data_IF_069274694294
#
_entry.id   IF_069274694294
#
_cell.length_a   1.000
_cell.length_b   1.000
_cell.length_c   1.000
_cell.angle_alpha   90.00
_cell.angle_beta   90.00
_cell.angle_gamma   90.00
#
_symmetry.space_group_name_H-M   'P 1'
#
loop_
_entity.id
_entity.type
_entity.pdbx_description
1 polymer ?
#
# COMPACT_ATOMS: atom_id res chain seq x y z
N UNK A 1 -17.61 -13.74 -30.77
CA UNK A 1 -16.97 -12.78 -30.14
C UNK A 1 -16.25 -13.04 -28.57
N UNK A 2 -15.18 -13.04 -28.72
CA UNK A 2 -14.76 -13.71 -27.32
C UNK A 2 -14.51 -12.19 -26.30
N UNK A 3 -15.21 -12.29 -25.41
CA UNK A 3 -15.59 -10.78 -24.35
C UNK A 3 -14.03 -11.48 -24.14
N UNK A 4 -13.62 -10.30 -24.31
CA UNK A 4 -11.98 -9.83 -23.57
C UNK A 4 -12.29 -9.64 -21.85
N UNK A 5 -11.38 -10.42 -21.07
CA UNK A 5 -11.30 -10.36 -19.49
C UNK A 5 -11.41 -8.85 -19.40
N UNK A 6 -12.53 -8.04 -18.39
CA UNK A 6 -12.24 -6.44 -18.34
C UNK A 6 -10.52 -6.32 -17.45
N UNK A 7 -9.72 -5.22 -17.98
CA UNK A 7 -9.04 -5.05 -17.49
C UNK A 7 -9.02 -4.36 -15.66
N UNK A 8 -10.35 -4.06 -15.79
CA UNK A 8 -10.46 -3.23 -14.49
C UNK A 8 -10.21 -3.65 -13.13
N UNK A 9 -10.69 -5.30 -13.48
CA UNK A 9 -10.26 -6.32 -11.85
C UNK A 9 -8.92 -6.60 -11.84
N UNK A 10 -7.88 -6.35 -12.58
CA UNK A 10 -6.16 -6.95 -12.20
C UNK A 10 -5.32 -5.90 -12.36
N UNK A 11 -5.80 -4.19 -12.51
CA UNK A 11 -4.49 -3.30 -12.66
C UNK A 11 -4.42 -2.84 -11.13
N UNK A 12 -3.26 -3.04 -10.15
CA UNK A 12 -2.85 -2.35 -9.32
C UNK A 12 -3.39 -0.80 -9.34
N UNK A 13 -3.33 -0.39 -10.36
CA UNK A 13 -3.25 1.92 -9.95
C UNK A 13 -4.36 1.94 -9.54
N UNK A 14 -4.00 3.16 -8.79
CA UNK A 14 -4.79 3.77 -8.11
C UNK A 14 -5.09 4.74 -8.52
N UNK A 15 -6.52 6.07 -8.17
CA UNK A 15 -6.47 7.60 -8.26
C UNK A 15 -7.57 7.97 -6.99
N UNK A 16 -7.28 8.96 -6.77
CA UNK A 16 -7.63 10.11 -5.50
C UNK A 16 -8.41 10.54 -6.58
N UNK A 17 -9.59 10.92 -6.46
CA UNK A 17 -10.07 12.07 -7.18
C UNK A 17 -12.16 11.69 -7.25
N UNK A 18 -12.37 12.74 -8.09
CA UNK A 18 -14.08 12.11 -8.29
C UNK A 18 -13.92 11.71 -10.01
N UNK A 19 -12.97 11.90 -10.80
CA UNK A 19 -12.76 11.97 -12.31
C UNK A 19 -11.56 10.89 -12.27
N UNK A 20 -11.11 9.55 -12.43
CA UNK A 20 -9.62 9.05 -12.77
C UNK A 20 -9.35 9.37 -14.31
N UNK A 21 -7.85 9.26 -14.32
CA UNK A 21 -7.44 9.81 -15.53
C UNK A 21 -8.11 8.67 -16.88
N UNK A 22 -7.56 9.54 -18.22
CA UNK A 22 -7.59 8.93 -19.25
C UNK A 22 -6.60 8.06 -20.43
N UNK A 23 -5.30 8.48 -19.07
CA UNK A 23 -4.03 7.83 -19.71
C UNK A 23 -4.39 6.05 -20.24
N UNK A 24 -3.37 5.78 -21.30
CA UNK A 24 -3.38 4.15 -21.43
C UNK A 24 -2.43 3.61 -20.48
N UNK A 25 -2.28 3.64 -19.49
CA UNK A 25 -1.31 2.67 -18.21
C UNK A 25 -2.06 1.51 -17.86
N UNK A 26 -3.49 1.53 -18.18
CA UNK A 26 -3.39 -0.15 -18.03
C UNK A 26 -2.73 -1.49 -18.31
N UNK A 27 -2.09 -2.08 -17.72
CA UNK A 27 -1.25 -3.30 -18.24
C UNK A 27 -2.19 -4.59 -17.91
N UNK A 28 -3.15 -4.80 -17.62
CA UNK A 28 -4.71 -5.72 -17.21
C UNK A 28 -4.03 -6.90 -16.75
N UNK A 29 -4.18 -7.86 -16.46
CA UNK A 29 -4.25 -9.14 -15.88
C UNK A 29 -2.85 -9.75 -16.25
N UNK A 30 -1.88 -9.43 -15.25
CA UNK A 30 -0.56 -10.24 -15.53
C UNK A 30 0.35 -9.45 -16.21
N UNK A 31 0.23 -8.05 -16.49
CA UNK A 31 0.82 -6.79 -17.36
C UNK A 31 1.05 -7.37 -18.83
N UNK A 32 -0.21 -8.34 -19.54
CA UNK A 32 0.57 -8.62 -20.54
C UNK A 32 -0.20 -7.95 -21.90
N UNK A 33 -0.80 -7.00 -21.63
CA UNK A 33 -1.42 -5.96 -22.66
C UNK A 33 -1.28 -4.41 -21.87
N UNK A 34 -1.05 -3.97 -23.06
CA UNK A 34 -0.37 -2.41 -22.48
C UNK A 34 -1.58 -1.40 -23.32
N UNK A 35 -1.15 -0.21 -22.97
CA UNK A 35 -1.56 0.84 -23.47
C UNK A 35 -3.55 0.74 -23.69
N UNK A 36 -3.46 0.40 -22.50
CA UNK A 36 -5.25 0.03 -22.27
C UNK A 36 -5.81 1.53 -21.33
N UNK A 37 -7.03 1.87 -21.70
CA UNK A 37 -7.60 2.74 -20.69
C UNK A 37 -8.13 2.01 -19.45
N UNK A 38 -8.34 2.65 -18.49
CA UNK A 38 -8.52 2.23 -17.32
C UNK A 38 -10.39 2.05 -17.41
N UNK A 39 -11.08 0.76 -16.39
CA UNK A 39 -12.12 1.32 -16.27
C UNK A 39 -12.34 1.04 -14.89
N UNK A 40 -12.40 1.85 -14.03
CA UNK A 40 -12.53 2.40 -12.67
C UNK A 40 -13.75 1.92 -11.87
N UNK A 41 -13.33 1.53 -10.57
CA UNK A 41 -14.21 1.35 -9.48
C UNK A 41 -14.14 1.70 -8.82
N UNK A 42 -15.40 1.72 -7.34
CA UNK A 42 -14.96 2.38 -6.19
C UNK A 42 -14.10 1.67 -5.48
N UNK A 43 -12.56 2.71 -4.69
CA UNK A 43 -11.26 2.20 -4.07
C UNK A 43 -11.97 1.60 -3.07
N UNK A 44 -11.34 1.07 -2.18
CA UNK A 44 -11.68 0.10 -0.41
C UNK A 44 -10.15 0.98 0.08
N UNK A 45 -9.87 0.82 1.18
CA UNK A 45 -9.34 1.23 2.21
C UNK A 45 -7.59 0.28 1.57
N UNK A 46 -7.83 -1.13 1.59
CA UNK A 46 -6.58 -1.93 1.01
C UNK A 46 -6.22 -1.44 -0.37
N UNK A 47 -6.94 -0.28 -1.79
CA UNK A 47 -6.41 -0.26 -2.57
C UNK A 47 -5.42 1.06 -1.83
N UNK A 48 -5.75 1.45 -0.60
CA UNK A 48 -4.68 3.42 -0.74
C UNK A 48 -3.29 2.11 0.65
N UNK A 49 -3.68 1.51 1.74
CA UNK A 49 -3.07 0.69 2.59
C UNK A 49 -3.07 -0.04 2.06
N UNK A 50 -1.65 -0.48 1.69
CA UNK A 50 -1.45 -2.40 0.80
C UNK A 50 -1.65 -2.87 1.93
N UNK A 51 -2.34 -3.98 2.42
CA UNK A 51 -1.80 -4.91 3.78
C UNK A 51 -0.93 -5.51 3.21
N UNK A 52 0.45 -5.74 4.31
CA UNK A 52 1.07 -6.76 4.53
C UNK A 52 1.48 -7.53 5.63
N UNK A 53 1.41 -8.72 4.98
CA UNK A 53 0.93 -9.95 6.54
C UNK A 53 2.22 -10.92 6.61
N UNK A 54 2.49 -11.03 7.95
CA UNK A 54 3.49 -11.96 8.26
C UNK A 54 2.76 -13.13 9.07
N UNK A 55 3.78 -14.31 9.48
CA UNK A 55 3.27 -15.12 10.81
C UNK A 55 3.83 -14.37 11.92
N UNK A 56 2.60 -14.45 12.88
CA UNK A 56 2.84 -14.52 14.41
C UNK A 56 4.05 -15.16 14.74
N UNK A 57 4.50 -14.87 15.49
CA UNK A 57 5.68 -15.91 15.87
C UNK A 57 5.64 -15.38 17.73
N UNK A 58 5.61 -16.25 19.17
CA UNK A 58 5.79 -15.80 20.15
C UNK A 58 6.93 -14.87 20.31
N UNK A 59 8.45 -15.65 19.86
CA UNK A 59 9.60 -14.98 20.33
C UNK A 59 10.43 -14.71 18.67
N UNK A 60 11.58 -13.98 18.28
CA UNK A 60 12.12 -13.57 17.91
C UNK A 60 13.16 -14.80 17.46
N UNK A 61 13.38 -15.62 18.38
CA UNK A 61 14.48 -16.55 18.35
C UNK A 61 13.73 -18.08 17.91
N UNK A 62 12.64 -18.52 17.78
CA UNK A 62 11.86 -19.69 17.83
C UNK A 62 12.63 -20.14 16.04
N UNK A 63 12.54 -21.14 16.37
CA UNK A 63 12.62 -22.46 15.10
C UNK A 63 12.13 -22.27 13.92
N UNK A 64 12.66 -22.04 13.03
CA UNK A 64 12.19 -21.21 11.19
C UNK A 64 10.57 -22.44 11.05
N UNK A 65 9.71 -21.62 10.74
CA UNK A 65 8.67 -22.12 10.38
C UNK A 65 8.54 -23.04 8.93
N UNK A 66 8.67 -24.26 8.99
CA UNK A 66 8.58 -25.30 8.09
C UNK A 66 7.23 -25.38 7.07
N UNK A 67 7.20 -25.78 5.98
CA UNK A 67 6.13 -25.67 5.19
C UNK A 67 4.87 -26.12 5.27
N UNK A 68 4.92 -27.38 6.06
CA UNK A 68 4.09 -28.12 6.50
C UNK A 68 3.39 -27.06 7.78
N UNK A 69 4.23 -26.90 8.75
CA UNK A 69 3.99 -26.01 9.90
C UNK A 69 2.79 -24.70 9.69
N UNK A 70 3.10 -24.20 8.12
CA UNK A 70 2.25 -23.03 8.04
C UNK A 70 0.80 -22.53 8.07
N UNK A 71 -0.18 -23.83 8.77
CA UNK A 71 -0.69 -23.74 8.82
C UNK A 71 -1.51 -23.74 10.80
N UNK A 72 -0.43 -23.54 11.16
CA UNK A 72 -0.49 -24.10 12.98
C UNK A 72 0.17 -22.29 13.29
N UNK A 73 0.29 -21.79 11.92
CA UNK A 73 0.68 -20.33 12.60
C UNK A 73 -0.10 -19.25 11.81
N UNK A 74 -0.97 -18.31 13.19
CA UNK A 74 -1.78 -17.42 12.49
C UNK A 74 -1.35 -16.62 11.39
N UNK A 75 -1.75 -15.52 10.90
CA UNK A 75 -1.40 -14.36 10.00
C UNK A 75 -1.63 -12.98 10.28
N UNK A 76 -0.66 -12.11 10.71
CA UNK A 76 -0.98 -10.93 11.30
C UNK A 76 -0.26 -9.63 10.44
N UNK A 77 -1.04 -8.66 10.44
CA UNK A 77 0.07 -7.53 9.77
C UNK A 77 1.40 -7.17 10.46
N UNK A 78 2.14 -7.36 9.86
CA UNK A 78 3.93 -7.14 9.82
C UNK A 78 4.52 -6.21 10.53
N UNK A 79 3.21 -4.90 10.22
CA UNK A 79 3.73 -3.78 10.97
C UNK A 79 3.26 -4.09 12.54
N UNK A 80 2.12 -4.84 13.00
CA UNK A 80 1.84 -5.46 14.25
C UNK A 80 3.00 -6.23 14.64
N UNK A 81 3.10 -7.19 13.83
CA UNK A 81 4.34 -8.36 14.59
C UNK A 81 5.52 -7.47 14.97
N UNK A 82 5.98 -6.64 13.79
CA UNK A 82 7.12 -5.87 14.53
C UNK A 82 6.98 -5.04 15.81
N UNK A 83 5.69 -4.41 16.02
CA UNK A 83 5.64 -3.88 17.30
C UNK A 83 5.37 -5.00 18.42
N UNK A 84 4.65 -6.24 18.03
CA UNK A 84 4.52 -6.85 18.79
C UNK A 84 6.36 -7.61 19.84
N UNK A 85 7.25 -7.69 18.90
CA UNK A 85 8.40 -8.08 19.09
C UNK A 85 9.41 -6.87 19.67
N UNK A 86 8.79 -5.69 19.29
CA UNK A 86 9.14 -4.47 20.06
C UNK A 86 9.13 -4.78 21.69
N UNK A 87 7.94 -5.26 21.70
CA UNK A 87 7.27 -4.60 23.37
C UNK A 87 6.01 -4.53 23.67
N UNK A 88 5.39 -4.12 22.07
CA UNK A 88 4.39 -3.26 22.03
C UNK A 88 3.18 -4.19 23.10
N UNK A 89 2.19 -3.80 23.86
CA UNK A 89 1.15 -4.43 24.67
C UNK A 89 -0.06 -4.00 23.60
N UNK A 90 -0.31 -5.00 22.70
CA UNK A 90 -1.36 -5.28 21.94
C UNK A 90 -2.09 -6.21 21.90
N UNK A 91 -3.56 -5.39 21.97
CA UNK A 91 -4.43 -6.33 22.99
C UNK A 91 -4.78 -7.91 21.43
N UNK A 92 -4.86 -8.85 22.17
CA UNK A 92 -5.34 -10.21 20.89
C UNK A 92 -6.41 -9.74 20.06
N UNK A 93 -7.67 -8.83 20.25
CA UNK A 93 -8.44 -8.46 19.43
C UNK A 93 -7.84 -7.61 18.33
N UNK A 94 -6.55 -7.03 18.42
CA UNK A 94 -6.49 -6.37 17.38
C UNK A 94 -5.32 -6.79 16.32
N UNK A 95 -4.70 -7.63 16.97
CA UNK A 95 -3.53 -8.56 16.40
C UNK A 95 -4.37 -9.45 15.73
N UNK A 96 -5.84 -10.56 16.00
CA UNK A 96 -6.58 -10.98 15.48
C UNK A 96 -7.32 -10.99 14.52
N UNK A 97 -7.98 -9.56 14.69
CA UNK A 97 -9.38 -9.10 13.79
C UNK A 97 -8.95 -8.36 13.35
N UNK A 98 -8.00 -7.96 12.72
CA UNK A 98 -7.37 -6.48 12.44
C UNK A 98 -8.01 -6.59 10.69
N UNK A 99 -8.45 -7.82 10.29
CA UNK A 99 -9.18 -7.81 9.10
C UNK A 99 -10.69 -7.92 8.85
N UNK A 100 -11.38 -7.71 10.69
CA UNK A 100 -12.46 -7.12 10.54
C UNK A 100 -13.06 -5.73 10.76
N UNK A 101 -12.12 -4.81 11.38
CA UNK A 101 -12.08 -3.62 11.40
C UNK A 101 -12.77 -2.44 10.77
N UNK A 102 -12.63 -3.19 9.36
CA UNK A 102 -13.46 -2.56 7.65
C UNK A 102 -14.73 -2.58 8.02
N UNK A 103 -15.73 -4.29 8.27
CA UNK A 103 -16.66 -4.54 8.53
C UNK A 103 -17.29 -3.59 9.82
N UNK A 104 -16.59 -3.51 10.73
CA UNK A 104 -17.33 -2.46 11.82
C UNK A 104 -17.52 -1.27 11.52
N UNK A 105 -16.92 -0.45 10.80
CA UNK A 105 -16.86 1.08 10.70
C UNK A 105 -18.27 0.58 9.72
N UNK A 106 -18.95 -0.19 9.20
CA UNK A 106 -20.31 -0.30 8.49
C UNK A 106 -21.23 -0.47 9.06
N UNK A 107 -21.27 -0.12 10.51
CA UNK A 107 -22.76 -0.26 11.52
C UNK A 107 -22.73 0.94 12.50
N UNK A 108 -22.17 2.07 11.98
CA UNK A 108 -22.46 3.05 12.94
C UNK A 108 -23.06 4.34 11.34
N UNK A 109 -24.53 4.11 11.13
CA UNK A 109 -25.34 4.45 10.04
C UNK A 109 -25.82 5.82 11.26
N UNK A 110 -25.28 6.50 11.76
CA UNK A 110 -25.39 7.68 12.60
C UNK A 110 -24.93 9.00 11.43
N UNK A 111 -26.25 9.65 10.84
CA UNK A 111 -25.57 10.78 10.24
C UNK A 111 -24.12 11.11 9.34
N UNK A 112 -24.26 11.48 8.02
CA UNK A 112 -23.64 11.91 7.27
C UNK A 112 -24.15 13.15 7.80
N UNK A 113 -22.92 13.94 8.90
CA UNK A 113 -23.28 15.08 9.44
C UNK A 113 -22.44 15.91 8.17
N UNK A 114 -22.90 17.09 7.85
CA UNK A 114 -22.24 17.65 6.66
C UNK A 114 -20.72 18.09 7.32
N UNK A 115 -19.54 17.39 7.07
CA UNK A 115 -18.07 17.18 7.84
C UNK A 115 -17.61 18.37 7.21
N UNK A 116 -17.79 19.57 8.20
CA UNK A 116 -17.36 20.87 7.75
C UNK A 116 -15.90 21.08 6.56
N UNK A 117 -15.38 21.63 5.97
CA UNK A 117 -14.57 22.23 5.32
C UNK A 117 -12.83 22.00 6.11
N UNK A 118 -13.20 22.46 7.49
CA UNK A 118 -12.21 22.75 8.34
C UNK A 118 -11.60 21.35 8.62
N UNK A 119 -12.42 21.00 9.66
CA UNK A 119 -13.08 19.37 10.11
C UNK A 119 -12.58 18.59 9.20
N UNK A 120 -12.56 18.32 8.21
CA UNK A 120 -11.88 17.87 6.77
C UNK A 120 -10.25 18.00 6.79
N UNK A 121 -9.92 18.98 6.87
CA UNK A 121 -8.51 19.61 6.51
C UNK A 121 -7.75 18.97 8.23
N UNK A 122 -7.85 19.56 9.22
CA UNK A 122 -8.10 18.95 10.13
C UNK A 122 -8.13 17.36 10.22
N UNK A 123 -8.92 16.32 10.26
CA UNK A 123 -8.67 14.91 9.95
C UNK A 123 -7.36 14.95 8.79
N UNK A 124 -7.30 15.33 7.65
CA UNK A 124 -6.39 15.31 6.36
C UNK A 124 -4.97 15.73 7.71
N UNK A 125 -4.96 16.36 8.22
CA UNK A 125 -3.33 16.69 8.65
C UNK A 125 -3.15 15.83 9.54
N UNK A 126 -4.35 15.37 10.43
CA UNK A 126 -3.71 14.49 11.71
C UNK A 126 -3.65 13.08 11.23
N UNK A 127 -4.14 12.82 9.99
CA UNK A 127 -3.95 11.49 9.18
C UNK A 127 -2.84 11.66 8.27
N UNK A 128 -2.42 12.52 8.01
CA UNK A 128 -0.93 12.77 7.12
C UNK A 128 0.70 12.55 8.44
N UNK A 129 0.28 13.30 9.77
CA UNK A 129 0.96 13.08 10.39
C UNK A 129 1.30 12.13 11.29
N UNK A 130 0.35 11.38 11.39
CA UNK A 130 -0.30 9.47 11.74
C UNK A 130 0.88 8.80 10.73
N UNK A 131 0.90 9.50 9.40
CA UNK A 131 1.68 8.08 8.23
C UNK A 131 2.79 8.37 8.61
N UNK A 132 3.27 9.55 8.99
CA UNK A 132 4.66 10.08 8.79
C UNK A 132 5.50 9.65 10.16
N UNK A 133 4.65 9.56 10.99
CA UNK A 133 4.79 8.86 12.43
C UNK A 133 5.72 7.41 12.28
N UNK A 134 4.15 6.90 11.95
CA UNK A 134 3.93 5.40 11.67
C UNK A 134 5.33 5.28 10.84
N UNK A 135 5.73 5.34 9.34
CA UNK A 135 7.05 5.20 8.87
C UNK A 135 8.08 5.68 9.25
N UNK A 136 8.27 6.55 10.17
CA UNK A 136 9.42 6.56 10.84
C UNK A 136 9.58 5.75 11.86
N UNK A 137 8.83 5.49 12.81
CA UNK A 137 8.66 4.46 13.71
C UNK A 137 9.24 3.13 13.07
N UNK A 138 8.43 2.49 12.05
CA UNK A 138 8.86 1.11 11.39
C UNK A 138 10.34 1.56 11.57
N UNK A 139 10.91 2.34 10.42
CA UNK A 139 12.48 2.90 9.81
C UNK A 139 12.90 2.54 11.10
N UNK A 140 12.92 3.23 12.29
CA UNK A 140 13.58 3.10 13.38
C UNK A 140 13.14 1.75 14.17
N UNK A 141 12.31 0.67 14.12
CA UNK A 141 12.36 -0.25 14.31
C UNK A 141 13.29 -1.72 14.10
N UNK A 142 13.44 -1.35 12.91
CA UNK A 142 14.01 -2.06 11.63
C UNK A 142 15.44 -2.40 11.64
N UNK A 143 16.18 -0.88 12.27
CA UNK A 143 17.20 -1.34 12.54
C UNK A 143 17.52 -1.98 13.68
N UNK A 144 16.53 -2.46 14.49
CA UNK A 144 16.93 -3.14 15.77
C UNK A 144 16.10 -4.45 16.03
N UNK A 145 15.17 -4.79 15.43
CA UNK A 145 14.23 -5.90 15.11
C UNK A 145 14.75 -6.26 13.23
N UNK A 146 15.24 -7.34 13.25
CA UNK A 146 15.69 -8.28 12.23
C UNK A 146 14.12 -8.58 11.52
N UNK A 147 14.28 -8.07 10.08
CA UNK A 147 12.97 -8.18 9.47
C UNK A 147 13.53 -8.95 8.09
N UNK A 148 12.93 -9.53 7.73
CA UNK A 148 13.09 -9.91 6.28
C UNK A 148 11.94 -9.54 5.21
N UNK A 149 12.05 -9.91 3.69
CA UNK A 149 11.31 -9.59 2.89
C UNK A 149 11.58 -10.34 1.41
N UNK A 150 10.75 -11.35 0.89
CA UNK A 150 10.85 -11.93 -0.37
C UNK A 150 11.87 -11.19 -1.29
N UNK A 151 12.63 -11.67 -1.79
CA UNK A 151 13.25 -10.56 -3.09
C UNK A 151 12.26 -10.66 -4.24
N UNK A 152 11.06 -11.57 -4.24
CA UNK A 152 10.42 -11.95 -5.89
C UNK A 152 8.76 -11.33 -5.17
N UNK A 153 8.65 -11.66 -4.02
CA UNK A 153 7.07 -11.59 -3.92
C UNK A 153 7.02 -11.01 -2.62
N UNK A 154 5.85 -10.09 -2.44
CA UNK A 154 5.39 -8.99 -0.85
C UNK A 154 5.53 -9.89 0.15
N UNK A 155 6.22 -11.15 0.18
CA UNK A 155 5.98 -12.03 1.69
C UNK A 155 7.21 -11.26 2.66
N UNK A 156 6.36 -11.03 3.88
CA UNK A 156 7.59 -10.10 4.99
C UNK A 156 7.26 -11.18 6.33
N UNK A 157 8.53 -11.16 6.75
CA UNK A 157 8.83 -12.30 7.85
C UNK A 157 9.52 -11.36 8.87
N UNK A 158 8.83 -11.61 10.67
CA UNK A 158 10.20 -10.52 11.68
C UNK A 158 10.52 -11.35 12.25
N UNK A 159 11.96 -11.00 12.22
CA UNK A 159 12.77 -12.40 13.11
C UNK A 159 14.35 -12.72 12.09
N UNK A 160 15.04 -12.72 12.66
CA UNK A 160 16.54 -13.44 12.50
C UNK A 160 16.74 -14.12 11.31
N UNK A 161 15.43 -15.13 11.00
CA UNK A 161 15.93 -16.35 9.57
C UNK A 161 14.21 -16.51 9.21
N UNK A 162 14.18 -16.24 7.69
CA UNK A 162 12.76 -16.29 7.07
C UNK A 162 12.19 -17.37 7.15
N UNK A 163 11.07 -17.96 6.74
CA UNK A 163 10.50 -18.82 7.03
C UNK A 163 10.77 -19.70 5.93
N UNK A 164 10.75 -21.27 6.16
CA UNK A 164 11.14 -21.88 5.37
C UNK A 164 9.55 -22.32 4.32
N UNK A 165 8.57 -21.69 4.50
CA UNK A 165 7.16 -22.22 3.85
C UNK A 165 7.02 -22.11 2.49
N UNK A 166 7.23 -23.17 1.85
CA UNK A 166 7.10 -22.91 -0.01
C UNK A 166 5.66 -22.39 -0.39
N UNK A 167 5.83 -21.20 -0.06
CA UNK A 167 4.48 -20.40 -0.70
C UNK A 167 5.09 -19.00 -1.90
N UNK A 168 5.93 -18.65 -2.06
CA UNK A 168 6.79 -18.12 -3.31
C UNK A 168 5.93 -18.07 -4.44
N UNK A 169 4.96 -17.25 -4.78
CA UNK A 169 4.04 -17.06 -6.06
C UNK A 169 4.85 -17.30 -7.25
N UNK A 170 6.29 -16.43 -7.10
CA UNK A 170 6.67 -16.53 -8.42
C UNK A 170 7.55 -17.88 -9.08
N UNK A 171 7.78 -18.71 -7.94
CA UNK A 171 8.74 -20.08 -7.86
C UNK A 171 7.96 -21.06 -8.05
N UNK A 172 6.94 -21.25 -7.95
CA UNK A 172 5.92 -22.22 -8.07
C UNK A 172 6.00 -23.46 -9.17
N UNK A 173 6.67 -22.92 -9.99
CA UNK A 173 6.90 -24.02 -11.02
C UNK A 173 8.43 -24.23 -11.64
N UNK A 174 9.57 -23.27 -10.74
CA UNK A 174 10.54 -23.38 -11.00
C UNK A 174 11.62 -24.39 -10.40
N UNK A 175 12.86 -24.34 -10.23
CA UNK A 175 13.44 -25.67 -9.84
C UNK A 175 13.59 -25.26 -7.89
N UNK A 176 13.04 -23.29 -7.66
CA UNK A 176 12.80 -23.49 -6.67
C UNK A 176 12.04 -23.35 -5.35
N UNK A 177 10.78 -24.34 -6.26
CA UNK A 177 9.52 -25.15 -5.54
C UNK A 177 9.01 -24.50 -4.78
N UNK A 178 8.89 -22.90 -4.78
CA UNK A 178 8.15 -21.74 -3.83
C UNK A 178 8.87 -21.55 -2.98
N UNK A 179 10.15 -21.83 -2.35
CA UNK A 179 11.12 -21.44 -1.92
C UNK A 179 11.42 -19.73 -1.99
N UNK A 180 11.40 -18.96 -0.68
CA UNK A 180 11.77 -17.68 -0.34
C UNK A 180 13.45 -17.79 -0.55
N UNK A 181 13.54 -16.35 -1.55
CA UNK A 181 14.58 -15.49 -1.36
C UNK A 181 14.72 -14.47 -0.59
N UNK A 182 15.03 -14.67 0.48
CA UNK A 182 15.08 -14.01 1.73
C UNK A 182 16.50 -12.80 1.99
N UNK A 183 15.34 -10.91 1.68
CA UNK A 183 16.79 -9.92 1.56
C UNK A 183 15.79 -9.46 3.67
N UNK A 184 17.27 -8.45 4.04
CA UNK A 184 16.81 -7.48 4.74
C UNK A 184 15.51 -6.31 4.00
N UNK A 185 14.42 -6.67 5.15
CA UNK A 185 13.33 -5.86 4.74
C UNK A 185 13.95 -4.27 5.23
N UNK A 186 12.83 -3.40 4.26
CA UNK A 186 12.94 -1.90 4.59
C UNK A 186 11.24 -1.46 4.83
N UNK A 187 11.32 -0.09 5.33
CA UNK A 187 10.16 0.63 5.43
C UNK A 187 8.80 0.45 4.83
N UNK A 188 9.35 0.75 3.13
CA UNK A 188 8.00 0.44 1.93
C UNK A 188 7.32 -1.72 1.90
N UNK A 189 8.94 -2.29 2.76
CA UNK A 189 8.44 -3.65 2.85
C UNK A 189 7.44 -3.68 3.60
N UNK A 190 7.01 -3.35 4.96
CA UNK A 190 6.31 -3.24 5.80
C UNK A 190 5.11 -2.41 5.81
N UNK A 191 5.76 -1.28 5.20
CA UNK A 191 4.53 0.29 4.74
C UNK A 191 4.66 0.75 3.27
N UNK A 192 3.91 -0.57 2.25
CA UNK A 192 4.15 0.34 0.76
C UNK A 192 3.50 1.48 0.79
N UNK A 193 4.25 2.18 -0.23
CA UNK A 193 3.38 3.10 -0.51
C UNK A 193 2.72 2.99 -1.89
N UNK A 194 1.42 3.13 -1.87
CA UNK A 194 0.91 3.09 -3.44
C UNK A 194 1.16 4.65 -3.78
N UNK A 195 1.53 4.30 -4.73
CA UNK A 195 1.86 5.64 -5.96
C UNK A 195 1.14 6.01 -6.87
N UNK A 196 0.38 7.21 -6.99
CA UNK A 196 -0.84 7.52 -7.89
C UNK A 196 0.00 9.02 -8.43
N UNK A 197 -0.90 9.58 -9.76
CA UNK A 197 -0.94 10.20 -10.47
C UNK A 197 -1.39 11.20 -9.73
N UNK A 198 -0.68 12.75 -9.40
CA UNK A 198 -0.72 14.13 -8.79
C UNK A 198 -0.86 14.86 -9.92
N UNK A 199 -1.83 15.64 -9.99
CA UNK A 199 -2.65 16.74 -10.62
C UNK A 199 -2.40 18.07 -10.16
N UNK A 200 -1.22 18.57 -10.96
CA UNK A 200 -1.19 20.13 -10.08
C UNK A 200 -1.97 21.32 -10.74
N UNK A 201 -2.56 22.29 -10.33
CA UNK A 201 -3.27 23.51 -10.31
C UNK A 201 -3.32 23.97 -11.80
N UNK A 202 -2.40 23.63 -12.26
CA UNK A 202 -2.26 24.02 -14.20
C UNK A 202 -2.16 22.88 -14.72
N UNK A 203 -2.17 21.57 -14.52
CA UNK A 203 -2.31 20.17 -15.38
C UNK A 203 -4.20 20.48 -15.44
N UNK A 204 -4.35 19.16 -16.97
CA UNK A 204 -5.88 19.62 -17.18
C UNK A 204 -6.43 19.03 -16.03
N UNK A 205 -7.90 18.85 -15.67
CA UNK A 205 -8.49 18.47 -15.13
C UNK A 205 -8.93 16.88 -15.04
N UNK A 206 -8.52 16.29 -15.63
CA UNK A 206 -8.28 14.73 -16.09
C UNK A 206 -6.82 14.36 -17.39
N UNK A 207 -5.99 13.95 -16.63
CA UNK A 207 -4.96 13.79 -17.13
C UNK A 207 -4.82 12.80 -18.36
N UNK A 208 -4.19 13.30 -19.27
CA UNK A 208 -4.29 12.21 -20.17
C UNK A 208 -2.64 12.31 -20.99
N UNK A 209 -2.95 10.75 -22.09
CA UNK A 209 -0.91 10.74 -22.12
C UNK A 209 -0.30 11.64 -22.51
N UNK A 210 -0.50 12.95 -23.33
CA UNK A 210 0.11 13.73 -23.86
C UNK A 210 0.94 14.67 -22.92
N UNK A 211 0.54 14.51 -21.63
CA UNK A 211 1.21 15.52 -20.17
C UNK A 211 2.13 14.38 -19.75
N UNK A 212 2.23 12.48 -19.82
CA UNK A 212 2.91 11.63 -18.88
C UNK A 212 3.80 11.98 -18.29
N UNK A 213 5.19 12.89 -19.11
CA UNK A 213 6.35 13.02 -18.82
C UNK A 213 6.61 14.21 -17.86
N UNK A 214 5.34 15.27 -17.77
CA UNK A 214 5.40 16.41 -17.28
C UNK A 214 4.55 16.18 -15.36
N UNK A 215 3.55 15.43 -15.48
CA UNK A 215 2.56 15.46 -14.67
C UNK A 215 3.52 14.91 -13.23
N UNK A 216 3.22 15.32 -12.24
CA UNK A 216 3.52 14.51 -10.41
C UNK A 216 3.29 13.26 -10.34
N UNK A 217 3.63 12.83 -9.28
CA UNK A 217 3.07 11.83 -8.45
C UNK A 217 3.33 11.45 -6.84
N UNK A 218 2.10 10.92 -6.31
CA UNK A 218 2.68 11.39 -4.55
C UNK A 218 1.68 9.42 -4.36
N UNK A 219 2.39 9.37 -2.95
CA UNK A 219 1.64 8.05 -2.04
C UNK A 219 0.16 8.61 -2.03
N UNK A 220 -0.83 7.42 -2.18
CA UNK A 220 -1.72 7.71 -2.42
C UNK A 220 -2.35 8.63 -1.03
N UNK A 221 -1.95 7.93 -0.11
CA UNK A 221 -2.28 8.55 1.56
C UNK A 221 -2.36 10.16 1.70
N UNK A 222 -0.89 10.78 1.19
CA UNK A 222 -0.89 11.72 0.82
C UNK A 222 -1.49 13.07 -0.40
N UNK A 223 -1.65 12.10 -0.91
CA UNK A 223 -2.60 12.78 -1.99
C UNK A 223 -4.20 12.98 -1.54
N UNK A 224 -4.64 12.26 -0.66
CA UNK A 224 -5.83 12.14 0.29
C UNK A 224 -6.18 12.87 0.78
N UNK A 225 -4.91 12.93 1.77
CA UNK A 225 -5.00 14.21 2.54
C UNK A 225 -4.64 15.63 1.84
N UNK A 226 -3.74 15.41 0.58
CA UNK A 226 -3.83 17.15 0.45
C UNK A 226 -5.31 17.62 -0.06
N UNK A 227 -6.28 16.69 -0.81
CA UNK A 227 -7.33 16.76 -1.67
C UNK A 227 -8.39 17.42 -0.19
N UNK A 228 -8.13 17.06 0.81
CA UNK A 228 -8.98 17.85 2.10
C UNK A 228 -8.35 19.02 2.56
N UNK A 229 -7.40 19.52 1.87
CA UNK A 229 -6.68 20.70 2.24
C UNK A 229 -5.47 20.70 3.75
N UNK A 230 -4.87 19.21 3.81
CA UNK A 230 -3.62 18.80 3.99
C UNK A 230 -2.21 19.53 3.69
N UNK A 231 -1.50 20.14 4.37
CA UNK A 231 -0.40 20.64 4.09
C UNK A 231 0.49 19.57 3.81
N UNK A 232 0.70 19.66 2.49
CA UNK A 232 2.26 18.55 2.82
C UNK A 232 3.33 18.32 3.00
N UNK A 233 4.39 17.85 3.16
CA UNK A 233 5.80 18.11 3.65
C UNK A 233 6.43 18.19 2.39
N UNK A 234 7.33 19.67 1.94
CA UNK A 234 8.50 19.48 0.99
C UNK A 234 9.04 18.49 0.50
N UNK A 235 9.03 17.22 1.24
CA UNK A 235 10.19 16.29 0.70
C UNK A 235 9.05 15.88 -0.40
N UNK A 236 8.20 15.56 -0.54
CA UNK A 236 7.41 15.31 -1.51
C UNK A 236 6.99 16.12 -2.63
N UNK A 237 7.43 17.33 -2.04
CA UNK A 237 7.27 18.56 -3.21
C UNK A 237 8.35 17.86 -5.27
N UNK A 238 9.34 17.23 -5.04
CA UNK A 238 9.94 16.62 -5.84
C UNK A 238 9.27 15.96 -6.75
N UNK A 239 9.00 14.59 -6.27
CA UNK A 239 8.12 13.47 -6.74
C UNK A 239 6.69 14.08 -7.45
N UNK A 240 5.81 15.22 -6.72
CA UNK A 240 4.86 16.14 -7.27
C UNK A 240 5.43 17.01 -7.89
N UNK A 241 6.31 17.25 -8.74
CA UNK A 241 6.26 18.16 -9.63
C UNK A 241 6.08 19.75 -9.42
N UNK A 242 6.12 19.79 -7.73
CA UNK A 242 4.97 21.01 -7.66
C UNK A 242 5.44 22.21 -8.48
N UNK A 243 6.45 22.37 -8.95
CA UNK A 243 7.20 23.74 -9.91
C UNK A 243 7.88 22.86 -10.84
N UNK A 244 7.28 21.87 -11.67
CA UNK A 244 7.65 21.14 -12.61
C UNK A 244 6.99 22.10 -13.89
N UNK A 245 7.61 21.69 -15.19
CA UNK A 245 7.01 22.33 -16.37
C UNK A 245 5.64 21.80 -16.72
N UNK A 246 4.97 22.67 -17.30
CA UNK A 246 3.45 22.55 -18.22
C UNK A 246 3.90 21.65 -19.38
N UNK A 247 3.07 20.47 -19.88
CA UNK A 247 3.10 19.91 -21.13
C UNK A 247 2.98 21.24 -22.22
N UNK A 248 3.42 21.09 -23.35
CA UNK A 248 3.61 22.10 -24.34
C UNK A 248 1.79 22.15 -24.69
N UNK A 249 1.73 23.07 -25.38
CA UNK A 249 0.25 23.61 -26.01
C UNK A 249 0.83 22.84 -27.41
N UNK A 250 -0.44 21.74 -27.61
CA UNK A 250 -0.41 21.77 -29.15
C UNK A 250 -1.86 22.29 -29.66
#
# INVERSE_FOLDING_TARGET
MRASPDCSRFCPEAHIGATGHQMKTCYGFKCMIKDRPHEWQPGNLNDILVPVQAFHQKNMFEDEIKHDQRFDFTRVPAVLELCHHAGADIPDEILYKSEQISDTLKTNNQQSALILPDELRYIGQRTLDAWEYLRLGVTKLLLVYPSKVCKHCSEVHIGQSGHKARMCGVFKFEGWKGMHKWNKAGVDDLVPQKIVWHRRPHDPPVLVDGGRDYYGHAPAVIELCMQVGAIVPPKYHCMMKTHGLAPPVR
#
